data_IF_265520063080
#
_entry.id   IF_265520063080
#
_cell.length_a   1.000
_cell.length_b   1.000
_cell.length_c   1.000
_cell.angle_alpha   90.00
_cell.angle_beta   90.00
_cell.angle_gamma   90.00
#
_symmetry.space_group_name_H-M   'P 1'
#
loop_
_entity.id
_entity.type
_entity.pdbx_description
1 polymer ?
#
# COMPACT_ATOMS: atom_id res chain seq x y z
N UNK A 1 26.25 9.28 24.09
CA UNK A 1 26.07 10.56 23.23
C UNK A 1 24.87 9.76 22.53
N UNK A 2 23.62 9.96 22.34
CA UNK A 2 22.68 9.39 21.37
C UNK A 2 22.86 10.87 20.69
N UNK A 3 23.10 9.87 19.24
CA UNK A 3 23.02 11.16 17.95
C UNK A 3 21.46 11.25 17.98
N UNK A 4 21.03 12.38 17.99
CA UNK A 4 19.44 12.75 17.85
C UNK A 4 19.89 13.02 15.81
N UNK A 5 19.58 11.88 15.17
CA UNK A 5 19.45 11.66 13.89
C UNK A 5 18.08 12.41 13.85
N UNK A 6 18.87 13.86 13.47
CA UNK A 6 17.18 14.84 12.98
C UNK A 6 16.73 13.72 11.58
N UNK A 7 15.69 13.31 11.80
CA UNK A 7 15.02 12.29 10.53
C UNK A 7 14.18 13.85 10.23
N UNK A 8 14.72 14.35 9.52
CA UNK A 8 14.18 15.04 8.62
C UNK A 8 12.70 14.54 8.11
N UNK A 9 11.70 14.69 7.76
CA UNK A 9 10.88 13.57 6.91
C UNK A 9 10.97 14.18 5.77
N UNK A 10 10.85 13.43 5.12
CA UNK A 10 10.94 13.83 3.36
C UNK A 10 9.50 14.20 3.14
N UNK A 11 9.70 15.55 1.69
CA UNK A 11 8.48 15.96 1.50
C UNK A 11 8.92 16.04 0.10
N UNK A 12 9.36 15.97 -0.37
CA UNK A 12 9.89 15.83 -1.98
C UNK A 12 8.87 14.94 -2.79
N UNK A 13 8.05 13.94 -2.35
CA UNK A 13 7.11 12.94 -3.09
C UNK A 13 8.26 11.46 -2.97
N UNK A 14 9.50 11.76 -2.99
CA UNK A 14 10.15 10.70 -3.34
C UNK A 14 10.34 9.61 -1.78
N UNK A 15 10.22 8.72 -1.93
CA UNK A 15 10.71 7.50 -0.91
C UNK A 15 11.94 6.57 -1.66
N UNK A 16 12.42 5.65 -0.65
CA UNK A 16 13.12 4.58 -0.38
C UNK A 16 13.08 3.68 -1.49
N UNK A 17 13.57 3.22 -2.34
CA UNK A 17 13.52 2.29 -3.69
C UNK A 17 13.82 1.36 -2.76
N UNK A 18 12.73 0.37 -2.32
CA UNK A 18 13.05 -1.12 -1.05
C UNK A 18 13.60 -2.13 -2.23
N UNK A 19 13.14 -2.32 -3.67
CA UNK A 19 13.20 -3.26 -4.75
C UNK A 19 15.05 -3.08 -5.15
N UNK A 20 15.50 -1.86 -4.76
CA UNK A 20 16.56 -1.49 -5.08
C UNK A 20 18.12 -1.83 -3.88
N UNK A 21 19.16 -2.01 -4.87
CA UNK A 21 20.10 -2.67 -3.44
C UNK A 21 20.71 -1.30 -2.72
N UNK A 22 21.06 -0.30 -3.92
CA UNK A 22 21.13 0.91 -3.37
C UNK A 22 20.54 1.29 -2.66
N UNK A 23 21.35 1.86 -0.84
CA UNK A 23 20.35 2.49 0.06
C UNK A 23 19.96 4.12 -0.77
N UNK A 24 20.58 4.13 -1.52
CA UNK A 24 20.01 5.88 -2.11
C UNK A 24 19.14 6.14 -2.94
N UNK A 25 19.01 5.47 -3.44
CA UNK A 25 17.86 4.88 -4.64
C UNK A 25 16.63 5.49 -4.70
N UNK A 26 15.99 6.37 -5.12
CA UNK A 26 14.29 6.51 -4.88
C UNK A 26 13.61 6.53 -5.81
N UNK A 27 12.62 6.34 -5.49
CA UNK A 27 11.41 6.21 -6.52
C UNK A 27 10.40 7.24 -6.27
N UNK A 28 9.38 7.41 -7.09
CA UNK A 28 8.50 8.58 -6.30
C UNK A 28 6.87 7.74 -5.58
N UNK A 29 6.26 8.23 -4.48
CA UNK A 29 5.29 7.15 -3.75
C UNK A 29 4.47 7.11 -5.03
N UNK A 30 3.62 8.00 -5.70
CA UNK A 30 2.48 7.77 -6.84
C UNK A 30 2.91 6.59 -7.75
N UNK A 31 4.46 6.71 -8.11
CA UNK A 31 4.86 5.58 -8.98
C UNK A 31 4.86 3.91 -8.71
N UNK A 32 4.72 4.28 -7.12
CA UNK A 32 4.29 2.92 -5.83
C UNK A 32 2.93 2.40 -6.02
N UNK A 33 2.36 3.37 -5.71
CA UNK A 33 0.91 3.26 -5.28
C UNK A 33 0.31 2.45 -6.98
N UNK A 34 0.52 3.41 -7.91
CA UNK A 34 0.35 2.64 -9.59
C UNK A 34 0.53 1.38 -10.02
N UNK A 35 1.92 1.40 -9.38
CA UNK A 35 2.68 -0.22 -9.42
C UNK A 35 1.14 -1.53 -8.76
N UNK A 36 1.19 -0.52 -7.67
CA UNK A 36 0.30 -2.05 -6.72
C UNK A 36 -1.08 -1.74 -7.30
N UNK A 37 -1.70 -0.93 -7.62
CA UNK A 37 -3.14 -0.88 -8.48
C UNK A 37 -3.20 -1.94 -9.59
N UNK A 38 -2.29 -1.33 -10.18
CA UNK A 38 -1.98 -2.95 -11.70
C UNK A 38 -2.07 -3.54 -11.28
N UNK A 39 -0.93 -4.49 -10.00
CA UNK A 39 -1.11 -5.22 -9.59
C UNK A 39 -2.39 -6.13 -9.00
N UNK A 40 -3.13 -4.86 -8.13
CA UNK A 40 -4.19 -5.62 -7.58
C UNK A 40 -5.46 -5.53 -8.86
N UNK A 41 -5.29 -4.83 -9.66
CA UNK A 41 -6.16 -5.20 -10.80
C UNK A 41 -6.32 -6.40 -11.72
N UNK A 42 -4.42 -6.53 -11.62
CA UNK A 42 -4.74 -7.81 -12.72
C UNK A 42 -5.39 -9.24 -12.09
N UNK A 43 -5.76 -9.05 -10.63
CA UNK A 43 -5.83 -10.20 -10.26
C UNK A 43 -7.62 -10.14 -9.34
N UNK A 44 -8.24 -9.51 -9.55
CA UNK A 44 -9.59 -9.11 -9.04
C UNK A 44 -10.78 -10.26 -9.99
N UNK A 45 -10.40 -9.92 -10.98
CA UNK A 45 -11.47 -10.64 -11.78
C UNK A 45 -13.12 -9.43 -11.93
N UNK A 46 -12.44 -8.66 -11.83
CA UNK A 46 -13.48 -7.36 -12.14
C UNK A 46 -14.00 -7.38 -10.56
N UNK A 47 -13.95 -7.65 -9.83
CA UNK A 47 -14.36 -7.95 -8.16
C UNK A 47 -13.67 -6.68 -7.50
N UNK A 48 -14.79 -5.35 -7.04
CA UNK A 48 -13.70 -4.63 -6.10
C UNK A 48 -13.38 -4.52 -4.73
N UNK A 49 -14.04 -5.95 -4.28
CA UNK A 49 -13.42 -6.16 -2.76
C UNK A 49 -12.73 -6.89 -2.78
N UNK A 50 -12.22 -7.38 -3.91
CA UNK A 50 -10.74 -8.20 -3.86
C UNK A 50 -9.76 -7.28 -4.86
N UNK A 51 -9.84 -6.50 -5.34
CA UNK A 51 -9.13 -5.06 -5.69
C UNK A 51 -8.46 -4.24 -4.64
N UNK A 52 -9.70 -3.92 -3.59
CA UNK A 52 -9.48 -3.32 -2.44
C UNK A 52 -8.38 -3.71 -1.38
N UNK A 53 -8.72 -5.25 -1.18
CA UNK A 53 -8.06 -5.51 -0.35
C UNK A 53 -6.60 -5.95 -0.55
N UNK A 54 -6.84 -6.24 -1.95
CA UNK A 54 -4.93 -6.51 -2.57
C UNK A 54 -4.30 -5.20 -2.52
N UNK A 55 -4.73 -4.01 -2.94
CA UNK A 55 -4.36 -3.08 -3.04
C UNK A 55 -4.20 -2.04 -1.43
N UNK A 56 -5.08 -2.47 -0.43
CA UNK A 56 -4.71 -2.16 0.83
C UNK A 56 -3.29 -2.78 1.59
N UNK A 57 -3.55 -4.22 1.29
CA UNK A 57 -2.08 -4.72 1.79
C UNK A 57 -1.00 -4.73 1.15
N UNK A 58 -1.10 -4.28 0.14
CA UNK A 58 0.50 -4.25 -0.88
C UNK A 58 0.54 -2.80 -0.48
N UNK A 59 -0.17 -2.24 0.21
CA UNK A 59 0.56 -0.95 0.33
C UNK A 59 0.74 -0.76 1.63
N UNK A 60 -0.09 -1.39 2.56
CA UNK A 60 0.69 -1.58 4.64
C UNK A 60 1.65 -2.24 4.20
N UNK A 61 1.91 -3.35 3.34
CA UNK A 61 3.67 -4.08 3.44
C UNK A 61 4.48 -3.05 2.50
N UNK A 62 4.30 -2.60 2.37
CA UNK A 62 5.24 -1.46 1.09
C UNK A 62 6.27 -0.43 2.25
N UNK A 63 4.37 0.06 3.22
CA UNK A 63 4.93 1.11 4.03
C UNK A 63 5.20 0.40 5.46
N UNK A 64 5.29 -0.55 5.97
CA UNK A 64 5.84 -1.47 6.76
C UNK A 64 7.82 -1.23 6.10
N UNK A 65 7.98 -1.79 5.05
CA UNK A 65 9.41 -2.02 4.71
C UNK A 65 10.02 -0.78 4.41
N UNK A 66 9.05 0.34 4.51
CA UNK A 66 9.72 1.59 4.22
C UNK A 66 10.56 1.79 5.68
N UNK A 67 11.52 2.75 5.56
CA UNK A 67 12.19 3.64 7.08
C UNK A 67 11.24 4.57 7.11
N UNK A 68 10.78 5.09 8.68
CA UNK A 68 9.90 6.09 9.17
C UNK A 68 9.83 7.65 9.17
N UNK A 69 11.22 7.43 8.14
CA UNK A 69 10.77 9.52 7.42
C UNK A 69 10.26 8.93 6.29
N UNK A 70 10.12 8.14 5.55
CA UNK A 70 9.49 8.09 3.77
C UNK A 70 8.11 7.92 3.79
N UNK A 71 7.72 6.83 5.08
CA UNK A 71 6.23 6.54 5.81
C UNK A 71 4.93 7.60 5.50
N UNK A 72 5.51 8.86 5.91
CA UNK A 72 4.22 10.16 5.34
C UNK A 72 4.24 10.43 4.19
N UNK A 73 4.95 10.70 3.40
CA UNK A 73 5.26 10.56 1.88
C UNK A 73 4.11 9.72 1.36
N UNK A 74 4.84 8.24 1.54
CA UNK A 74 3.54 7.39 0.71
C UNK A 74 2.24 7.80 1.88
N UNK A 75 2.08 7.52 2.93
CA UNK A 75 0.55 8.04 2.98
C UNK A 75 -0.03 9.33 2.46
N UNK A 76 0.33 10.03 2.35
CA UNK A 76 0.22 11.07 1.50
C UNK A 76 -0.27 11.39 0.39
N UNK A 77 0.42 10.39 -0.06
CA UNK A 77 0.27 10.08 -1.65
C UNK A 77 -1.31 9.16 -2.01
N UNK A 78 -1.17 8.24 -1.04
CA UNK A 78 -2.33 7.47 -1.13
C UNK A 78 -3.99 7.55 -0.68
N UNK A 79 -3.58 8.73 0.30
CA UNK A 79 -4.87 9.61 0.49
C UNK A 79 -5.08 10.49 -0.75
N UNK A 80 -4.51 11.03 -1.77
CA UNK A 80 -4.37 11.85 -2.89
C UNK A 80 -5.29 11.16 -3.28
N UNK A 81 -4.95 9.90 -3.38
CA UNK A 81 -5.71 8.65 -4.21
C UNK A 81 -6.94 7.96 -3.86
N UNK A 82 -7.39 8.66 -2.20
CA UNK A 82 -8.84 8.07 -1.98
C UNK A 82 -8.11 6.86 -0.83
N UNK A 83 -7.53 6.48 -0.62
CA UNK A 83 -6.90 5.14 -0.10
C UNK A 83 -6.14 6.02 1.62
N UNK A 84 -7.07 5.11 2.16
CA UNK A 84 -7.02 5.71 3.98
C UNK A 84 -5.68 4.81 4.43
N UNK A 85 -4.50 4.18 4.26
CA UNK A 85 -3.57 3.27 4.69
C UNK A 85 -3.55 3.21 6.33
N UNK A 86 -4.38 2.29 6.62
CA UNK A 86 -4.61 2.02 8.72
C UNK A 86 -4.90 0.39 8.22
N UNK A 87 -4.36 -0.52 9.37
CA UNK A 87 -4.79 -1.77 9.99
C UNK A 87 -6.01 -1.75 9.90
N UNK A 88 -7.06 -0.87 10.49
CA UNK A 88 -8.84 -1.08 10.20
C UNK A 88 -8.83 -1.23 9.07
N UNK A 89 -8.61 -0.43 7.95
CA UNK A 89 -9.26 -0.47 6.85
C UNK A 89 -8.99 -1.51 5.96
N UNK A 90 -7.45 -1.79 6.61
CA UNK A 90 -7.12 -3.23 5.34
C UNK A 90 -8.44 -4.55 5.89
N UNK A 91 -8.46 -4.72 7.19
CA UNK A 91 -9.26 -5.30 8.25
C UNK A 91 -10.63 -5.82 7.53
N UNK A 92 -11.48 -4.56 7.10
CA UNK A 92 -12.06 -4.31 6.51
C UNK A 92 -12.25 -4.31 4.94
N UNK A 93 -11.63 -4.42 4.51
CA UNK A 93 -11.02 -4.65 3.25
C UNK A 93 -11.50 -6.15 3.23
N UNK A 94 -10.26 -6.87 4.12
CA UNK A 94 -10.10 -8.04 3.89
C UNK A 94 -11.91 -9.45 4.71
N UNK A 95 -12.50 -8.83 5.02
CA UNK A 95 -13.77 -9.04 5.67
C UNK A 95 -14.94 -9.12 4.39
N UNK A 96 -14.89 -8.12 3.91
CA UNK A 96 -15.27 -7.62 2.53
C UNK A 96 -15.11 -8.61 1.65
N UNK A 97 -13.75 -9.07 1.40
CA UNK A 97 -13.41 -10.27 0.00
C UNK A 97 -14.11 -11.55 0.57
N UNK A 98 -13.65 -12.00 2.13
CA UNK A 98 -14.15 -12.74 2.88
C UNK A 98 -15.69 -13.12 2.21
N UNK A 99 -16.47 -12.10 2.49
CA UNK A 99 -17.78 -12.44 1.90
C UNK A 99 -17.90 -12.62 0.84
N UNK A 100 -17.56 -11.89 -0.13
CA UNK A 100 -17.54 -12.42 -1.75
C UNK A 100 -17.00 -13.22 -2.05
N UNK A 101 -16.03 -14.32 -1.52
CA UNK A 101 -15.46 -15.18 -1.69
C UNK A 101 -16.49 -16.54 -1.10
N UNK A 102 -17.34 -16.43 -0.37
CA UNK A 102 -18.02 -17.20 0.41
C UNK A 102 -19.36 -17.26 -0.65
N UNK A 103 -19.68 -16.07 -0.94
CA UNK A 103 -21.17 -15.72 -1.78
C UNK A 103 -20.50 -16.53 -3.35
N UNK A 104 -19.19 -16.25 -4.17
CA UNK A 104 -19.11 -17.22 -4.75
C UNK A 104 -18.98 -18.16 -5.35
N UNK A 105 -18.28 -18.78 -3.94
CA UNK A 105 -18.14 -20.34 -3.77
C UNK A 105 -19.72 -20.91 -3.52
N UNK A 106 -20.59 -20.26 -2.90
CA UNK A 106 -21.92 -20.65 -2.85
C UNK A 106 -22.95 -20.67 -4.18
N UNK A 107 -22.33 -20.20 -4.93
CA UNK A 107 -23.33 -19.67 -6.45
C UNK A 107 -22.46 -20.42 -7.60
N UNK A 108 -21.21 -21.33 -7.71
CA UNK A 108 -20.78 -22.33 -8.01
C UNK A 108 -21.13 -23.55 -7.72
N UNK A 109 -21.82 -23.96 -7.28
CA UNK A 109 -22.12 -25.73 -6.55
C UNK A 109 -24.23 -25.72 -6.81
#
# INVERSE_FOLDING_TARGET
>A
MMERRNMVLRTDGFIRNIHSRNPFDVIRADVVLERIEKKAGRSCGMHYELYQARLLGGALDYLDALPLKDRPVLMGAAAKRGYLLTLAEEERALETRDVLMSELAANDC
#
